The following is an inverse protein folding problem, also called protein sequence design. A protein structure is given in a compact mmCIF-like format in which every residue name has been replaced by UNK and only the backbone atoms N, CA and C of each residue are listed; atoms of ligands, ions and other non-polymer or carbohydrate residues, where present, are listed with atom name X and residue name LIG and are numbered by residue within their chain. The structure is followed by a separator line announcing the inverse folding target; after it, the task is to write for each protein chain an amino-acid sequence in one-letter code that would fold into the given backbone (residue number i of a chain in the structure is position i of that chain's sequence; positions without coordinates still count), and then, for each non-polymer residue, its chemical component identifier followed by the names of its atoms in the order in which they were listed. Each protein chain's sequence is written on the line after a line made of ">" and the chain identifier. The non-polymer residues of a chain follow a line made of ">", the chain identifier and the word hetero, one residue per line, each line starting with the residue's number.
data_IF_291624885349
#
_entry.id   IF_291624885349
#
_cell.length_a   1.000
_cell.length_b   1.000
_cell.length_c   1.000
_cell.angle_alpha   90.00
_cell.angle_beta   90.00
_cell.angle_gamma   90.00
#
_symmetry.space_group_name_H-M   'P 1'
#
loop_
_entity.id
_entity.type
_entity.pdbx_description
1 polymer ?
#
# COMPACT_ATOMS: atom_id res chain seq x y z
N UNK A 1 -41.78 1.06 -27.63
CA UNK A 1 -40.71 0.62 -28.17
C UNK A 1 -39.16 1.44 -28.15
N UNK A 2 -38.49 1.01 -27.94
CA UNK A 2 -37.33 1.83 -26.92
C UNK A 2 -36.66 2.87 -27.01
N UNK A 3 -36.15 3.49 -25.96
CA UNK A 3 -35.57 4.33 -25.57
C UNK A 3 -34.25 3.68 -24.77
N UNK A 4 -33.94 3.28 -25.14
CA UNK A 4 -32.23 3.08 -24.85
C UNK A 4 -31.31 4.15 -24.65
N UNK A 5 -31.05 4.97 -23.30
CA UNK A 5 -30.32 5.91 -23.38
C UNK A 5 -28.96 5.66 -23.82
N UNK A 6 -28.47 6.07 -25.14
CA UNK A 6 -27.25 5.59 -25.82
C UNK A 6 -25.76 6.60 -25.32
N UNK A 7 -25.35 5.96 -24.32
CA UNK A 7 -24.29 6.43 -23.29
C UNK A 7 -23.56 7.28 -24.51
N UNK A 8 -22.88 6.68 -25.86
CA UNK A 8 -21.53 7.59 -26.58
C UNK A 8 -20.99 8.99 -25.89
N UNK A 9 -22.06 9.50 -26.48
CA UNK A 9 -21.50 10.99 -25.68
C UNK A 9 -22.13 11.76 -24.92
N UNK A 10 -22.03 10.95 -23.82
CA UNK A 10 -22.49 12.02 -22.47
C UNK A 10 -21.40 12.97 -22.11
N UNK A 11 -22.06 14.01 -21.42
CA UNK A 11 -21.56 15.35 -20.97
C UNK A 11 -19.69 14.90 -20.18
N UNK A 12 -19.76 14.31 -19.59
CA UNK A 12 -18.78 13.36 -18.35
C UNK A 12 -18.24 12.84 -19.47
N UNK A 13 -18.03 12.20 -20.34
CA UNK A 13 -17.11 11.49 -21.13
C UNK A 13 -16.82 12.39 -22.04
N UNK A 14 -17.29 13.71 -22.63
CA UNK A 14 -16.69 14.67 -23.33
C UNK A 14 -15.56 15.11 -22.16
N UNK A 15 -16.13 15.30 -21.57
CA UNK A 15 -15.01 16.39 -20.27
C UNK A 15 -14.28 15.59 -20.04
N UNK A 16 -14.04 14.45 -19.78
CA UNK A 16 -12.65 13.35 -19.93
C UNK A 16 -12.01 13.25 -20.93
N UNK A 17 -12.55 12.88 -22.19
CA UNK A 17 -11.97 12.81 -23.09
C UNK A 17 -10.74 14.63 -23.29
N UNK A 18 -11.78 15.81 -22.88
CA UNK A 18 -10.91 17.02 -23.10
C UNK A 18 -9.47 17.26 -22.71
N UNK A 19 -9.82 16.62 -21.22
CA UNK A 19 -8.62 16.76 -20.78
C UNK A 19 -7.75 15.54 -20.76
N UNK A 20 -8.37 14.33 -20.80
CA UNK A 20 -7.21 13.80 -21.57
C UNK A 20 -6.05 13.76 -22.88
N UNK A 21 -6.93 14.64 -23.45
CA UNK A 21 -6.17 15.21 -24.52
C UNK A 21 -5.13 16.73 -23.81
N UNK A 22 -5.23 17.04 -23.05
CA UNK A 22 -4.49 18.07 -22.27
C UNK A 22 -5.02 19.32 -22.78
N UNK A 23 -5.94 19.65 -23.06
CA UNK A 23 -6.80 21.04 -23.68
C UNK A 23 -7.61 21.30 -22.47
N UNK A 24 -7.04 22.64 -22.58
CA UNK A 24 -8.19 23.55 -21.08
C UNK A 24 -9.42 23.78 -20.97
N UNK A 25 -10.22 22.51 -21.63
CA UNK A 25 -11.58 22.18 -21.78
C UNK A 25 -12.37 22.85 -20.12
N UNK A 26 -13.55 22.98 -20.85
CA UNK A 26 -14.49 23.23 -19.20
C UNK A 26 -14.96 22.05 -18.29
N UNK A 27 -14.34 21.74 -17.55
CA UNK A 27 -14.76 20.92 -16.56
C UNK A 27 -15.76 20.17 -16.47
N UNK A 28 -16.12 19.24 -16.02
CA UNK A 28 -17.51 18.44 -16.46
C UNK A 28 -18.58 19.10 -15.25
N UNK A 29 -18.38 19.25 -14.20
CA UNK A 29 -19.45 20.45 -13.00
C UNK A 29 -19.37 21.87 -14.05
N UNK A 30 -18.86 22.39 -14.93
CA UNK A 30 -19.17 23.77 -15.48
C UNK A 30 -20.09 23.43 -16.89
N UNK A 31 -20.01 22.21 -17.26
CA UNK A 31 -21.02 21.84 -18.66
C UNK A 31 -22.18 21.38 -17.98
N UNK A 32 -22.88 21.21 -17.08
CA UNK A 32 -23.50 20.42 -16.20
C UNK A 32 -24.31 21.66 -15.72
N UNK A 33 -23.94 22.62 -15.43
CA UNK A 33 -24.65 24.44 -15.08
C UNK A 33 -25.12 25.11 -16.35
N UNK A 34 -25.99 26.02 -15.78
CA UNK A 34 -26.62 27.05 -16.80
C UNK A 34 -25.67 27.75 -17.97
N UNK A 35 -24.42 27.82 -17.54
CA UNK A 35 -23.78 28.40 -18.30
C UNK A 35 -23.24 27.34 -19.76
N UNK A 36 -23.36 25.83 -19.21
CA UNK A 36 -23.02 24.86 -19.85
C UNK A 36 -23.91 24.77 -21.19
N UNK A 37 -24.92 25.62 -21.22
CA UNK A 37 -25.96 24.75 -22.12
C UNK A 37 -25.50 24.76 -23.50
N UNK A 38 -24.62 25.55 -24.44
CA UNK A 38 -24.01 25.71 -25.40
C UNK A 38 -23.42 24.53 -25.69
N UNK A 39 -22.31 24.36 -24.54
CA UNK A 39 -21.24 22.65 -25.07
C UNK A 39 -22.24 21.57 -24.96
N UNK A 40 -23.38 21.60 -23.94
CA UNK A 40 -24.42 20.46 -24.40
C UNK A 40 -25.30 20.47 -25.77
N UNK A 41 -25.74 21.49 -26.09
CA UNK A 41 -26.30 21.68 -27.57
C UNK A 41 -25.10 20.99 -28.75
N UNK A 42 -23.93 21.80 -28.46
CA UNK A 42 -22.80 21.32 -29.46
C UNK A 42 -22.51 19.50 -29.02
N UNK A 43 -22.32 18.69 -28.06
CA UNK A 43 -22.23 17.77 -28.06
C UNK A 43 -23.52 17.06 -28.83
N UNK A 44 -24.96 17.28 -28.43
CA UNK A 44 -25.77 16.76 -29.09
C UNK A 44 -25.87 17.13 -30.92
N UNK A 45 -25.32 18.23 -31.48
CA UNK A 45 -24.86 18.32 -32.97
C UNK A 45 -24.11 17.36 -33.07
N UNK A 46 -22.94 16.95 -32.38
CA UNK A 46 -21.73 16.22 -32.81
C UNK A 46 -22.74 14.89 -32.87
N UNK A 47 -23.21 14.47 -32.20
CA UNK A 47 -24.14 13.16 -31.47
C UNK A 47 -24.84 12.83 -32.57
N UNK A 48 -25.61 14.28 -33.30
CA UNK A 48 -26.48 14.19 -34.82
C UNK A 48 -26.04 13.45 -36.06
N UNK A 49 -24.59 14.58 -36.35
CA UNK A 49 -23.90 14.74 -37.84
C UNK A 49 -23.15 13.12 -37.82
N UNK A 50 -22.41 12.82 -36.31
CA UNK A 50 -21.33 11.29 -36.38
C UNK A 50 -22.03 10.16 -35.65
N UNK A 51 -23.26 9.96 -35.59
CA UNK A 51 -23.97 8.82 -35.13
C UNK A 51 -23.54 8.55 -33.48
N UNK A 52 -24.61 8.00 -32.39
CA UNK A 52 -24.05 7.43 -31.77
C UNK A 52 -23.34 5.97 -31.50
N UNK A 53 -21.42 6.27 -31.90
CA UNK A 53 -20.75 5.08 -32.16
C UNK A 53 -20.80 4.78 -30.31
N UNK A 54 -21.70 3.35 -29.56
CA UNK A 54 -21.26 3.32 -28.36
C UNK A 54 -20.03 3.06 -28.23
N UNK A 55 -19.37 3.84 -27.73
CA UNK A 55 -17.72 3.96 -27.35
C UNK A 55 -17.94 3.13 -25.83
N UNK A 56 -16.98 1.92 -25.92
CA UNK A 56 -16.66 0.60 -24.87
C UNK A 56 -17.22 0.87 -23.59
N UNK A 57 -18.10 0.53 -22.73
CA UNK A 57 -18.88 0.67 -21.66
C UNK A 57 -17.83 0.69 -20.89
N UNK A 58 -16.76 1.67 -20.32
CA UNK A 58 -16.09 1.87 -19.01
C UNK A 58 -16.95 1.05 -17.83
N UNK A 59 -16.59 -0.04 -17.42
CA UNK A 59 -17.08 -0.73 -16.18
C UNK A 59 -16.05 -2.11 -16.39
N UNK A 60 -15.12 -2.17 -15.65
CA UNK A 60 -14.05 -3.38 -15.47
C UNK A 60 -13.56 -4.20 -16.45
N UNK A 61 -14.15 -4.52 -17.49
CA UNK A 61 -13.88 -5.08 -18.87
C UNK A 61 -13.23 -4.76 -20.29
N UNK A 62 -13.01 -2.94 -19.78
CA UNK A 62 -11.90 -2.59 -20.77
C UNK A 62 -10.88 -3.37 -20.86
N UNK A 63 -10.00 -4.42 -20.19
CA UNK A 63 -8.64 -4.42 -20.08
C UNK A 63 -8.59 -6.21 -20.61
N UNK A 64 -9.76 -6.66 -20.36
CA UNK A 64 -10.25 -8.09 -21.00
C UNK A 64 -10.61 -7.98 -22.04
N UNK A 65 -11.32 -6.99 -22.53
CA UNK A 65 -11.44 -6.63 -24.20
C UNK A 65 -10.56 -5.84 -25.30
N UNK A 66 -8.99 -5.61 -24.37
CA UNK A 66 -8.04 -5.32 -25.02
C UNK A 66 -7.46 -5.99 -26.01
N UNK A 67 -7.29 -7.53 -25.24
CA UNK A 67 -7.24 -8.30 -26.55
C UNK A 67 -7.45 -9.05 -27.75
N UNK A 68 -8.93 -8.55 -27.78
CA UNK A 68 -9.61 -8.85 -28.55
C UNK A 68 -9.50 -7.98 -29.60
N UNK A 69 -8.70 -6.94 -29.39
CA UNK A 69 -8.29 -6.05 -30.50
C UNK A 69 -7.34 -6.32 -31.33
N UNK A 70 -6.49 -7.01 -31.01
CA UNK A 70 -5.21 -8.08 -31.39
C UNK A 70 -5.54 -9.20 -31.87
N UNK A 71 -5.23 -8.38 -34.01
CA UNK A 71 -5.01 -9.73 -34.52
C UNK A 71 -4.38 -11.06 -34.45
N UNK A 72 -3.13 -11.03 -33.90
CA UNK A 72 -2.05 -12.25 -33.89
C UNK A 72 -2.44 -12.93 -32.76
N UNK A 73 -3.24 -14.07 -32.95
CA UNK A 73 -3.56 -14.73 -31.70
C UNK A 73 -2.23 -15.22 -30.59
N UNK A 74 -0.96 -14.99 -31.27
CA UNK A 74 -0.31 -15.23 -29.74
C UNK A 74 0.30 -14.15 -29.16
N UNK A 75 0.02 -13.20 -29.45
CA UNK A 75 -0.03 -12.05 -29.04
C UNK A 75 -0.65 -12.03 -28.46
N UNK A 76 -2.53 -11.83 -28.77
CA UNK A 76 -3.28 -11.86 -28.05
C UNK A 76 -3.52 -12.92 -26.52
N UNK A 77 -2.83 -14.06 -26.62
CA UNK A 77 -2.80 -15.02 -25.30
C UNK A 77 -1.86 -14.05 -24.60
N UNK A 78 -0.74 -13.75 -25.28
CA UNK A 78 0.66 -13.37 -24.15
C UNK A 78 0.13 -12.04 -23.27
N UNK A 79 -0.73 -10.95 -23.91
CA UNK A 79 -1.70 -10.17 -23.26
C UNK A 79 -2.30 -10.45 -22.65
N UNK A 80 -3.26 -11.39 -22.57
CA UNK A 80 -4.27 -12.35 -21.51
C UNK A 80 -3.12 -12.46 -20.43
N UNK A 81 -2.61 -13.01 -20.34
CA UNK A 81 -1.44 -13.94 -19.05
C UNK A 81 -0.88 -12.71 -18.40
N UNK A 82 -0.38 -11.33 -18.99
CA UNK A 82 0.17 -10.31 -18.27
C UNK A 82 -1.19 -9.65 -17.79
N UNK A 83 -2.01 -9.84 -18.47
CA UNK A 83 -3.36 -8.47 -17.47
C UNK A 83 -3.72 -9.48 -16.37
N UNK A 84 -3.68 -10.97 -16.89
CA UNK A 84 -4.19 -11.92 -15.08
C UNK A 84 -2.73 -11.44 -14.24
N UNK A 85 -1.55 -11.69 -14.57
CA UNK A 85 -0.16 -11.47 -13.81
C UNK A 85 -0.73 -9.86 -12.68
N UNK A 86 -0.96 -8.51 -13.68
CA UNK A 86 -1.36 -7.40 -13.12
C UNK A 86 -2.27 -7.65 -12.07
N UNK A 87 -3.65 -7.99 -12.45
CA UNK A 87 -4.33 -8.38 -11.34
C UNK A 87 -4.17 -8.72 -10.08
N UNK A 88 -3.60 -10.01 -10.66
CA UNK A 88 -3.00 -10.69 -9.06
C UNK A 88 -2.19 -9.87 -8.31
N UNK A 89 -1.07 -8.93 -9.35
CA UNK A 89 -0.13 -7.95 -8.34
C UNK A 89 -0.80 -6.78 -7.36
N UNK A 90 -1.93 -6.78 -8.04
CA UNK A 90 -2.77 -5.69 -7.70
C UNK A 90 -3.00 -6.01 -6.51
N UNK A 91 -4.36 -7.23 -6.76
CA UNK A 91 -4.89 -7.82 -5.81
C UNK A 91 -3.87 -8.04 -3.92
N UNK A 92 -2.54 -8.17 -4.69
CA UNK A 92 -1.72 -8.87 -3.16
C UNK A 92 -1.04 -7.36 -3.09
N UNK A 93 -0.85 -6.17 -3.15
CA UNK A 93 -0.16 -4.92 -2.95
C UNK A 93 -1.67 -4.55 -1.92
N UNK A 94 -2.99 -4.90 -2.57
CA UNK A 94 -4.36 -4.22 -2.13
C UNK A 94 -4.07 -5.07 -0.46
N UNK A 95 -4.36 -6.33 -0.61
CA UNK A 95 -3.82 -6.78 0.67
C UNK A 95 -2.67 -6.63 1.89
N UNK A 96 -1.34 -6.44 1.39
CA UNK A 96 -0.62 -5.62 1.79
C UNK A 96 -0.97 -4.95 2.00
N UNK A 97 -1.23 -3.81 1.41
CA UNK A 97 -1.80 -2.53 1.73
C UNK A 97 -2.49 -1.80 3.25
N UNK A 98 -3.59 -2.85 3.48
CA UNK A 98 -4.38 -3.29 4.09
C UNK A 98 -4.23 -4.02 5.49
N UNK A 99 -3.22 -4.67 5.25
CA UNK A 99 -2.10 -5.37 6.53
C UNK A 99 -1.57 -4.17 7.01
N UNK A 100 -0.98 -3.51 6.56
CA UNK A 100 0.19 -2.12 6.67
C UNK A 100 -0.35 -1.26 7.57
N UNK A 101 -1.64 -0.94 6.93
CA UNK A 101 -2.60 0.18 7.43
C UNK A 101 -3.01 -0.44 8.99
N UNK A 102 -3.57 -1.69 8.64
CA UNK A 102 -3.78 -2.22 10.50
C UNK A 102 -3.12 -2.76 11.52
N UNK A 103 -1.80 -2.87 10.65
CA UNK A 103 -0.76 -2.91 12.03
C UNK A 103 0.14 -1.53 12.30
N UNK A 104 -0.19 -0.32 11.65
CA UNK A 104 0.61 0.63 12.30
C UNK A 104 -0.78 1.18 12.71
N UNK A 105 -1.97 1.31 12.81
CA UNK A 105 -3.10 1.86 13.52
C UNK A 105 -3.12 1.07 15.03
N UNK A 106 -2.52 -0.43 14.66
CA UNK A 106 -2.15 -0.95 16.23
C UNK A 106 -0.89 -0.59 16.56
N UNK A 107 0.08 -0.29 16.28
CA UNK A 107 1.18 0.66 16.52
C UNK A 107 0.91 1.98 17.30
N UNK A 108 -0.10 2.51 16.28
CA UNK A 108 -0.70 4.02 16.89
C UNK A 108 -1.43 4.02 17.96
N UNK A 109 -2.35 2.95 18.41
CA UNK A 109 -3.00 2.83 20.02
C UNK A 109 -2.41 3.37 21.28
N UNK A 110 -3.06 4.37 22.09
CA UNK A 110 -2.25 4.60 22.61
C UNK A 110 -1.76 3.55 23.80
N UNK A 111 -1.16 2.84 24.47
CA UNK A 111 -0.66 1.85 25.32
C UNK A 111 -2.02 2.22 26.03
N UNK A 112 -2.06 1.03 27.16
CA UNK A 112 -3.07 0.89 28.00
C UNK A 112 -2.32 1.57 29.38
N UNK A 113 -3.46 2.74 29.79
CA UNK A 113 -2.67 3.79 30.81
C UNK A 113 -1.92 2.79 32.03
N UNK A 114 -0.92 2.84 31.87
CA UNK A 114 0.33 2.36 32.94
C UNK A 114 -0.32 2.69 34.07
N UNK A 115 -0.92 1.82 34.79
CA UNK A 115 -0.93 2.32 36.18
C UNK A 115 -0.06 2.60 36.99
N UNK A 116 0.57 3.87 37.80
CA UNK A 116 1.39 4.04 38.54
C UNK A 116 2.21 2.80 38.95
N UNK A 117 3.31 3.02 38.43
CA UNK A 117 4.31 2.53 39.08
C UNK A 117 5.05 2.53 40.00
N UNK A 118 5.00 1.79 40.69
CA UNK A 118 5.22 1.90 42.29
C UNK A 118 6.56 0.97 42.28
N UNK A 119 7.43 2.33 42.53
CA UNK A 119 8.64 2.38 42.91
C UNK A 119 9.31 1.48 43.55
N UNK A 120 9.83 -0.01 42.95
CA UNK A 120 10.65 -0.74 43.00
C UNK A 120 11.21 -1.05 41.82
N UNK A 121 12.64 -2.28 42.33
CA UNK A 121 13.51 -2.14 41.16
C UNK A 121 13.25 -3.09 40.02
N UNK A 122 13.24 -2.46 39.14
CA UNK A 122 13.19 -3.29 37.71
C UNK A 122 13.81 -4.93 37.85
N UNK A 123 12.99 -5.56 38.48
CA UNK A 123 13.69 -7.10 39.02
C UNK A 123 12.92 -7.66 37.54
N UNK A 124 13.79 -7.90 36.36
CA UNK A 124 13.04 -8.88 35.65
C UNK A 124 13.08 -10.13 35.81
N UNK A 125 12.00 -10.48 35.40
CA UNK A 125 11.27 -11.94 35.76
C UNK A 125 12.34 -13.00 35.14
N UNK A 126 12.65 -14.19 35.46
CA UNK A 126 13.86 -14.78 34.96
C UNK A 126 13.18 -15.42 33.80
N UNK A 127 12.15 -15.86 33.23
CA UNK A 127 11.46 -15.87 31.70
C UNK A 127 11.94 -14.37 30.91
N UNK A 128 11.88 -13.25 31.55
CA UNK A 128 12.33 -12.10 30.50
C UNK A 128 13.97 -12.44 30.22
N UNK A 129 14.69 -12.75 31.51
CA UNK A 129 16.15 -12.80 31.08
C UNK A 129 16.51 -14.03 30.26
N UNK A 130 15.78 -15.29 30.35
CA UNK A 130 15.83 -16.62 29.24
C UNK A 130 15.69 -15.81 29.02
N UNK A 131 14.38 -15.07 27.81
CA UNK A 131 14.65 -14.78 26.51
C UNK A 131 15.40 -14.09 25.49
N UNK A 132 16.19 -12.38 26.88
CA UNK A 132 16.73 -11.92 26.78
C UNK A 132 18.16 -12.59 26.08
N UNK A 133 18.17 -13.65 26.89
CA UNK A 133 19.44 -14.69 26.92
C UNK A 133 19.48 -15.48 25.54
N UNK A 134 18.30 -16.14 25.15
CA UNK A 134 18.04 -17.14 24.00
C UNK A 134 18.36 -15.67 22.93
N UNK A 135 17.64 -14.78 22.44
CA UNK A 135 17.90 -13.14 21.87
C UNK A 135 19.46 -13.38 21.36
N UNK A 136 19.94 -13.22 22.42
CA UNK A 136 22.05 -12.47 22.16
C UNK A 136 22.40 -14.00 21.60
N UNK A 137 22.51 -15.44 22.17
CA UNK A 137 23.17 -16.78 21.41
C UNK A 137 22.66 -16.53 20.17
N UNK A 138 21.14 -15.98 19.82
CA UNK A 138 20.83 -17.14 18.28
C UNK A 138 20.38 -15.59 17.63
N UNK A 139 20.78 -14.75 17.48
CA UNK A 139 21.01 -13.14 16.67
C UNK A 139 21.28 -13.25 15.52
N UNK A 140 22.48 -14.04 14.99
CA UNK A 140 22.77 -14.19 13.85
C UNK A 140 22.28 -15.01 13.17
N UNK A 141 21.02 -16.45 13.70
CA UNK A 141 20.53 -17.17 13.01
C UNK A 141 18.93 -16.27 12.71
N UNK A 142 18.62 -15.51 13.66
CA UNK A 142 17.35 -14.55 13.24
C UNK A 142 18.40 -13.57 11.92
N UNK A 143 18.95 -13.68 11.50
CA UNK A 143 20.00 -12.69 10.45
C UNK A 143 20.21 -11.35 11.21
N UNK A 144 20.50 -11.16 12.00
CA UNK A 144 21.02 -9.71 12.80
C UNK A 144 22.14 -9.94 12.81
N UNK A 145 22.81 -8.55 12.51
CA UNK A 145 24.34 -8.68 12.87
C UNK A 145 24.82 -7.15 13.75
N UNK A 146 25.64 -7.08 13.93
CA UNK A 146 26.35 -6.06 15.11
C UNK A 146 27.00 -5.55 14.07
N UNK A 147 27.30 -4.37 13.78
CA UNK A 147 28.08 -3.29 13.39
C UNK A 147 29.16 -3.28 14.47
N UNK A 148 30.60 -3.26 13.64
CA UNK A 148 31.42 -2.93 15.15
C UNK A 148 32.13 -1.45 14.92
N UNK A 149 31.77 -1.15 13.53
CA UNK A 149 32.12 0.82 13.50
C UNK A 149 30.98 1.83 14.20
N UNK A 150 30.00 1.56 14.08
CA UNK A 150 28.93 2.06 15.02
C UNK A 150 28.50 1.21 16.13
N UNK A 151 28.35 0.11 16.01
CA UNK A 151 27.71 -0.61 17.43
C UNK A 151 26.29 -1.10 17.15
N UNK A 152 25.67 -0.46 16.07
CA UNK A 152 24.52 -0.47 15.80
C UNK A 152 24.25 -2.09 15.29
N UNK A 153 22.74 -2.73 15.99
CA UNK A 153 22.29 -3.55 14.82
C UNK A 153 21.61 -3.63 13.32
N UNK A 154 22.46 -4.35 12.92
CA UNK A 154 21.59 -4.29 11.18
C UNK A 154 20.74 -5.80 10.96
N UNK A 155 20.05 -5.48 10.25
CA UNK A 155 19.68 -6.65 9.34
C UNK A 155 20.32 -7.18 8.05
N UNK A 156 21.02 -8.44 8.12
CA UNK A 156 22.15 -8.79 7.33
C UNK A 156 21.27 -8.91 6.26
N UNK A 157 20.17 -9.22 5.60
CA UNK A 157 19.25 -8.77 4.56
C UNK A 157 19.34 -7.74 3.87
N UNK A 158 19.06 -6.50 4.78
CA UNK A 158 19.06 -4.75 3.98
C UNK A 158 19.78 -3.94 4.04
N UNK A 159 20.80 -4.30 5.31
CA UNK A 159 21.61 -3.65 5.90
C UNK A 159 21.34 -2.09 6.97
N UNK A 160 19.71 -2.38 6.89
CA UNK A 160 18.94 -1.81 7.41
C UNK A 160 19.48 -1.62 9.20
N UNK A 161 19.13 -0.73 10.47
CA UNK A 161 19.32 -0.44 11.31
C UNK A 161 18.28 -0.98 12.41
N UNK A 162 18.34 -1.92 12.92
CA UNK A 162 17.30 -2.33 13.81
C UNK A 162 17.13 -1.58 15.07
N UNK A 163 18.49 -1.82 15.83
CA UNK A 163 18.63 -1.16 16.84
C UNK A 163 19.93 -0.27 16.87
N UNK A 164 19.61 0.87 17.95
CA UNK A 164 20.75 1.76 18.29
C UNK A 164 21.73 1.58 18.60
N UNK A 165 23.35 2.16 18.59
CA UNK A 165 24.32 1.89 19.36
C UNK A 165 23.81 1.52 20.90
N UNK A 166 24.90 0.88 21.42
CA UNK A 166 24.60 0.44 23.22
C UNK A 166 23.59 -0.32 23.56
N UNK A 167 22.48 -0.50 22.59
CA UNK A 167 21.52 -1.50 22.85
C UNK A 167 22.01 -2.41 23.25
N UNK A 168 22.89 -3.34 22.56
CA UNK A 168 23.43 -5.07 22.48
C UNK A 168 24.24 -5.21 24.82
N UNK A 169 25.24 -4.00 24.51
CA UNK A 169 25.04 -3.36 26.00
C UNK A 169 24.55 -3.20 26.99
N UNK A 170 23.52 -2.83 26.84
CA UNK A 170 22.37 -2.47 27.72
C UNK A 170 21.03 -4.09 27.88
N UNK A 171 21.38 -4.90 26.97
CA UNK A 171 20.62 -6.40 27.01
C UNK A 171 21.94 -6.95 27.76
N UNK A 172 23.25 -6.74 27.55
CA UNK A 172 24.43 -7.81 28.48
C UNK A 172 23.97 -7.08 29.74
N UNK A 173 23.85 -6.01 30.42
CA UNK A 173 23.79 -5.63 31.51
C UNK A 173 22.91 -5.68 32.07
N UNK A 174 21.48 -6.12 31.35
CA UNK A 174 20.15 -7.13 32.03
C UNK A 174 20.67 -7.86 32.56
N UNK A 175 21.19 -8.52 31.93
CA UNK A 175 20.99 -10.15 32.13
C UNK A 175 22.48 -10.20 33.13
N UNK A 176 23.42 -9.53 33.07
CA UNK A 176 24.78 -9.98 33.89
C UNK A 176 23.94 -8.85 35.33
N UNK A 177 23.53 -8.14 35.07
CA UNK A 177 22.37 -7.55 37.07
C UNK A 177 22.02 -8.83 37.48
N UNK A 178 21.10 -9.43 36.56
CA UNK A 178 20.01 -10.68 37.16
C UNK A 178 21.10 -11.61 37.34
N UNK A 179 22.03 -11.76 37.73
CA UNK A 179 22.65 -12.83 38.89
C UNK A 179 23.00 -12.85 39.73
N UNK A 180 22.72 -14.07 40.79
CA UNK A 180 22.38 -13.97 42.12
C UNK A 180 23.75 -13.13 42.82
N UNK A 181 23.16 -12.33 44.31
CA UNK A 181 24.10 -11.94 44.70
C UNK A 181 24.96 -12.40 44.81
N UNK A 182 26.23 -11.80 45.04
CA UNK A 182 27.64 -13.04 45.01
C UNK A 182 27.67 -12.52 46.93
N UNK A 183 27.54 -13.52 47.45
CA UNK A 183 27.52 -13.69 48.61
C UNK A 183 29.07 -13.39 49.28
N UNK A 184 29.38 -11.90 49.68
CA UNK A 184 30.68 -12.16 50.53
C UNK A 184 30.73 -12.68 51.71
N UNK A 185 31.43 -13.62 52.04
CA UNK A 185 32.07 -14.25 52.45
C UNK A 185 33.73 -14.27 52.65
#
# INVERSE_FOLDING_TARGET
>A
MLTRKEKGFSVARVAKAVARLGYAGPKYQSMRNKEGADFRALIDVYRELYGSVPGPRGGADEDENLPLAISDVAIQQRVRIELRKVRALEERNRILHEEVVRLSSAMAAPAPAVMPSVAGGSVFTPDEVRAVERFLTHMEVVGLRRDDDTGCILDRRSDREIAPPYFLDALRRIVGTSGPPRGDG
#
